data_IF_046626493335
#
_entry.id   IF_046626493335
#
_cell.length_a   1.000
_cell.length_b   1.000
_cell.length_c   1.000
_cell.angle_alpha   90.00
_cell.angle_beta   90.00
_cell.angle_gamma   90.00
#
_symmetry.space_group_name_H-M   'P 1'
#
loop_
_entity.id
_entity.type
_entity.pdbx_description
1 polymer ?
#
# COMPACT_ATOMS: atom_id res chain seq x y z
N UNK A 1 -24.69 0.73 -15.54
CA UNK A 1 -23.90 1.51 -16.48
C UNK A 1 -23.46 1.48 -17.72
N UNK A 2 -23.73 2.78 -18.22
CA UNK A 2 -23.68 2.46 -19.90
C UNK A 2 -21.90 3.61 -20.08
N UNK A 3 -21.80 3.02 -21.20
CA UNK A 3 -20.68 3.35 -22.00
C UNK A 3 -19.85 5.29 -20.93
N UNK A 4 -18.96 5.15 -20.62
CA UNK A 4 -18.68 6.58 -19.92
C UNK A 4 -19.30 6.83 -18.80
N UNK A 5 -19.67 6.23 -18.10
CA UNK A 5 -20.32 6.24 -16.90
C UNK A 5 -19.44 5.49 -16.04
N UNK A 6 -19.64 6.12 -14.46
CA UNK A 6 -18.69 5.93 -13.28
C UNK A 6 -20.01 5.60 -12.43
N UNK A 7 -19.89 4.43 -11.68
CA UNK A 7 -20.77 4.10 -10.76
C UNK A 7 -20.18 2.95 -9.66
N UNK A 8 -21.20 2.41 -8.87
CA UNK A 8 -20.61 1.86 -8.00
C UNK A 8 -21.35 -0.24 -8.10
N UNK A 9 -19.90 -0.77 -8.10
CA UNK A 9 -20.42 -2.17 -8.30
C UNK A 9 -20.44 -3.27 -6.41
N UNK A 10 -21.23 -3.64 -6.42
CA UNK A 10 -21.64 -4.65 -5.99
C UNK A 10 -21.48 -6.01 -6.13
N UNK A 11 -20.41 -7.23 -5.63
CA UNK A 11 -20.59 -8.11 -6.20
C UNK A 11 -20.43 -9.09 -4.38
N UNK A 12 -20.45 -10.61 -4.53
CA UNK A 12 -20.48 -11.41 -3.69
C UNK A 12 -18.93 -12.29 -4.13
N UNK A 13 -17.78 -11.09 -3.92
CA UNK A 13 -16.51 -11.20 -3.73
C UNK A 13 -15.98 -11.76 -2.41
N UNK A 14 -15.59 -12.69 -1.72
CA UNK A 14 -15.48 -12.86 -0.45
C UNK A 14 -14.12 -12.84 0.30
N UNK A 15 -12.90 -12.40 -0.66
CA UNK A 15 -11.58 -12.31 -0.63
C UNK A 15 -11.57 -10.87 -1.60
N UNK A 16 -10.90 -9.70 -0.64
CA UNK A 16 -10.91 -8.94 -1.60
C UNK A 16 -9.42 -8.49 -2.46
N UNK A 17 -8.23 -9.58 -2.08
CA UNK A 17 -7.19 -9.83 -2.97
C UNK A 17 -7.63 -10.25 -3.77
N UNK A 18 -8.48 -10.65 -4.24
CA UNK A 18 -9.21 -11.16 -5.37
C UNK A 18 -9.34 -9.93 -6.42
N UNK A 19 -9.55 -9.00 -6.03
CA UNK A 19 -9.62 -7.37 -6.71
C UNK A 19 -8.34 -6.39 -6.67
N UNK A 20 -8.39 -6.35 -7.91
CA UNK A 20 -6.99 -5.15 -7.84
C UNK A 20 -7.72 -4.02 -8.83
N UNK A 21 -6.66 -2.58 -8.26
CA UNK A 21 -7.32 -0.91 -9.20
C UNK A 21 -6.74 -1.68 -10.55
N UNK A 22 -7.41 -1.38 -11.50
CA UNK A 22 -7.14 -1.88 -12.77
C UNK A 22 -7.78 -2.64 -13.50
N UNK A 23 -8.10 -3.34 -12.31
CA UNK A 23 -8.77 -4.77 -13.40
C UNK A 23 -9.93 -4.53 -14.21
N UNK A 24 -10.22 -5.26 -15.07
CA UNK A 24 -11.29 -5.20 -15.99
C UNK A 24 -11.99 -5.70 -15.73
N UNK A 25 -13.48 -5.85 -15.57
CA UNK A 25 -14.59 -6.85 -15.27
C UNK A 25 -15.42 -6.46 -17.01
N UNK A 26 -15.46 -8.06 -17.19
CA UNK A 26 -16.16 -8.69 -18.61
C UNK A 26 -17.34 -9.62 -18.07
N UNK A 27 -17.81 -9.58 -19.11
CA UNK A 27 -19.37 -10.51 -19.22
C UNK A 27 -18.39 -11.72 -19.75
N UNK A 28 -19.44 -12.90 -18.49
CA UNK A 28 -18.64 -14.41 -18.51
C UNK A 28 -18.71 -15.06 -19.47
N UNK A 29 -20.13 -15.00 -20.37
CA UNK A 29 -20.53 -15.83 -21.36
C UNK A 29 -19.58 -15.42 -22.54
N UNK A 30 -19.27 -14.02 -22.57
CA UNK A 30 -18.78 -13.55 -23.73
C UNK A 30 -17.47 -12.69 -23.02
N UNK A 31 -16.28 -13.11 -22.69
CA UNK A 31 -15.25 -12.27 -21.83
C UNK A 31 -14.16 -11.31 -23.07
N UNK A 32 -14.11 -10.35 -22.41
CA UNK A 32 -12.92 -9.27 -23.40
C UNK A 32 -11.37 -10.21 -23.78
N UNK A 33 -11.39 -10.08 -25.04
CA UNK A 33 -9.83 -10.72 -25.65
C UNK A 33 -8.88 -10.32 -24.67
N UNK A 34 -8.89 -9.50 -23.82
CA UNK A 34 -7.70 -8.94 -23.01
C UNK A 34 -8.31 -7.75 -22.08
N UNK A 35 -7.30 -7.87 -21.05
CA UNK A 35 -7.61 -6.19 -19.83
C UNK A 35 -7.51 -4.75 -20.97
N UNK A 36 -8.29 -4.08 -20.32
CA UNK A 36 -8.15 -2.50 -20.73
C UNK A 36 -6.89 -1.99 -20.46
N UNK A 37 -6.04 -1.50 -21.49
CA UNK A 37 -4.70 -1.44 -21.31
C UNK A 37 -4.79 0.12 -20.78
N UNK A 38 -3.27 0.58 -20.18
CA UNK A 38 -3.44 1.75 -19.37
C UNK A 38 -3.44 1.82 -18.05
N UNK A 39 -4.10 1.15 -17.41
CA UNK A 39 -3.98 0.30 -15.65
C UNK A 39 -2.74 0.10 -15.25
N UNK A 40 -1.93 0.79 -14.68
CA UNK A 40 -0.68 0.35 -13.78
C UNK A 40 -1.00 0.32 -12.58
N UNK A 41 -0.46 -0.70 -11.53
CA UNK A 41 -0.78 -0.66 -10.43
C UNK A 41 0.02 0.57 -9.97
N UNK A 42 -0.59 1.27 -8.74
CA UNK A 42 0.44 2.26 -7.75
C UNK A 42 1.52 1.71 -7.53
N UNK A 43 2.63 2.66 -7.72
CA UNK A 43 3.93 1.96 -6.72
C UNK A 43 3.97 2.99 -5.70
N UNK A 44 4.22 2.44 -4.63
CA UNK A 44 5.06 3.29 -3.47
C UNK A 44 6.32 3.83 -3.48
N UNK A 45 6.45 5.39 -3.32
CA UNK A 45 7.66 5.87 -4.09
C UNK A 45 8.33 6.17 -2.63
N UNK A 46 8.26 6.60 -1.69
CA UNK A 46 8.38 6.77 0.51
C UNK A 46 8.12 5.63 1.23
N UNK A 47 8.79 5.35 1.17
CA UNK A 47 9.00 4.61 3.12
C UNK A 47 9.32 5.16 4.18
N UNK A 48 8.64 4.34 5.15
CA UNK A 48 8.61 4.60 6.38
C UNK A 48 8.72 3.19 7.22
N UNK A 49 8.97 3.35 8.46
CA UNK A 49 8.83 2.20 9.19
C UNK A 49 8.08 2.50 10.10
N UNK A 50 7.01 2.22 10.47
CA UNK A 50 6.06 2.07 11.36
C UNK A 50 6.40 1.63 12.74
N UNK A 51 6.33 1.94 13.67
CA UNK A 51 6.61 1.05 14.92
C UNK A 51 5.32 1.07 16.24
N UNK A 52 4.57 0.22 16.71
CA UNK A 52 3.89 0.49 18.25
C UNK A 52 4.88 1.47 19.25
N UNK A 53 4.41 2.14 20.19
CA UNK A 53 4.83 2.47 20.88
C UNK A 53 5.14 1.45 22.49
N UNK A 54 4.32 0.66 22.07
CA UNK A 54 4.14 -0.26 23.22
C UNK A 54 4.22 -1.76 22.29
N UNK A 55 5.01 -2.60 22.52
CA UNK A 55 5.16 -3.77 22.17
C UNK A 55 3.84 -4.83 21.84
N UNK A 56 3.12 -4.54 22.88
CA UNK A 56 1.94 -5.30 23.31
C UNK A 56 0.67 -4.83 21.90
N UNK A 57 1.17 -4.11 21.33
CA UNK A 57 0.24 -3.15 20.42
C UNK A 57 0.50 -3.74 18.76
N UNK A 58 1.46 -4.56 18.56
CA UNK A 58 2.40 -5.01 17.04
C UNK A 58 1.17 -5.88 16.73
N UNK A 59 0.21 -6.94 17.12
CA UNK A 59 -0.59 -7.33 16.76
C UNK A 59 -1.90 -6.31 16.17
N UNK A 60 -1.93 -5.04 16.87
CA UNK A 60 -3.29 -4.24 16.85
C UNK A 60 -2.89 -3.40 15.39
N UNK A 61 -1.41 -3.05 15.32
CA UNK A 61 -1.16 -2.56 14.33
C UNK A 61 -1.30 -2.93 13.13
N UNK A 62 -0.16 -4.60 13.04
CA UNK A 62 -0.87 -5.28 12.22
C UNK A 62 -2.21 -5.70 11.48
N UNK A 63 -3.19 -6.00 12.37
CA UNK A 63 -4.52 -5.59 11.94
C UNK A 63 -5.45 -4.62 11.18
N UNK A 64 -4.80 -2.98 12.07
CA UNK A 64 -5.05 -2.03 11.70
C UNK A 64 -4.57 -1.57 10.08
N UNK A 65 -3.04 -2.21 9.95
CA UNK A 65 -2.86 -1.87 8.43
C UNK A 65 -3.41 -2.60 7.47
N UNK A 66 -3.62 -4.52 7.64
CA UNK A 66 -4.91 -4.73 6.60
C UNK A 66 -5.80 -4.17 6.65
N UNK A 67 -6.69 -4.03 7.48
CA UNK A 67 -7.66 -2.94 7.29
C UNK A 67 -7.25 -2.05 6.23
N UNK A 68 -6.44 -1.53 6.51
CA UNK A 68 -6.41 0.17 5.83
C UNK A 68 -6.49 -0.42 4.19
N UNK A 69 -5.16 -1.31 3.81
CA UNK A 69 -4.54 -1.91 2.64
C UNK A 69 -5.92 -1.97 1.77
N UNK A 70 -7.03 -2.81 2.77
CA UNK A 70 -8.03 -2.81 1.71
C UNK A 70 -9.24 -1.78 1.06
N UNK A 71 -8.96 -0.73 1.56
CA UNK A 71 -9.41 0.43 1.32
C UNK A 71 -8.53 1.82 0.53
N UNK A 72 -7.10 1.07 0.24
CA UNK A 72 -5.47 1.39 0.24
C UNK A 72 -4.90 1.21 -0.86
N UNK A 73 -5.20 0.53 -2.32
CA UNK A 73 -4.74 -0.37 -2.94
C UNK A 73 -3.11 0.41 -3.27
N UNK A 74 -2.90 1.68 -2.91
CA UNK A 74 -1.63 2.36 -3.28
C UNK A 74 -0.50 2.42 -1.94
N UNK A 75 -1.37 1.46 -0.95
CA UNK A 75 -0.52 1.60 0.51
C UNK A 75 0.22 -0.09 0.62
N UNK A 76 1.28 -0.30 0.72
CA UNK A 76 2.03 -1.34 1.10
C UNK A 76 2.52 -1.41 2.47
N UNK A 77 2.93 -3.16 3.02
CA UNK A 77 3.47 -2.96 4.47
C UNK A 77 4.23 -4.51 4.39
N UNK A 78 4.90 -4.36 4.64
CA UNK A 78 5.63 -5.61 5.33
C UNK A 78 6.42 -5.92 6.86
N UNK A 79 6.42 -6.83 7.74
CA UNK A 79 7.08 -6.84 8.94
C UNK A 79 8.60 -6.21 8.94
N UNK A 80 8.88 -5.41 9.73
CA UNK A 80 10.32 -5.02 10.13
C UNK A 80 10.64 -5.10 11.21
N UNK A 81 12.10 -5.08 11.98
CA UNK A 81 12.22 -5.23 13.16
C UNK A 81 13.85 -4.22 12.99
N UNK A 82 13.64 -3.41 13.97
CA UNK A 82 15.06 -2.68 14.06
C UNK A 82 15.33 -3.16 15.71
N UNK A 83 16.80 -3.02 15.66
CA UNK A 83 16.87 -3.46 16.93
C UNK A 83 17.09 -2.08 18.13
N UNK A 84 16.36 -0.98 17.86
CA UNK A 84 15.99 0.30 18.90
C UNK A 84 14.51 0.19 19.23
N UNK A 85 13.40 0.10 18.00
CA UNK A 85 12.18 0.27 18.34
C UNK A 85 11.47 -1.39 18.34
N UNK A 86 12.32 -2.53 18.02
CA UNK A 86 11.78 -3.46 18.28
C UNK A 86 11.05 -3.79 16.60
N UNK A 87 9.68 -4.59 16.81
CA UNK A 87 9.18 -5.24 15.68
C UNK A 87 8.02 -4.16 15.53
N UNK A 88 8.34 -3.82 14.06
CA UNK A 88 7.23 -3.26 13.36
C UNK A 88 6.91 -3.39 11.74
N UNK A 89 6.66 -2.43 10.69
CA UNK A 89 6.49 -2.42 9.71
C UNK A 89 6.93 -1.76 9.03
N UNK A 90 7.72 -1.79 7.79
CA UNK A 90 8.18 -0.83 6.58
C UNK A 90 6.72 -0.79 5.95
N UNK A 91 6.59 0.39 5.42
CA UNK A 91 4.94 0.60 4.65
C UNK A 91 5.62 1.51 3.97
N UNK A 92 5.00 1.40 2.56
CA UNK A 92 5.16 2.27 1.30
C UNK A 92 4.46 3.22 1.04
N UNK A 93 4.47 3.95 0.78
CA UNK A 93 3.11 4.95 0.62
C UNK A 93 3.70 5.94 -1.17
N UNK A 94 2.47 6.36 -1.46
CA UNK A 94 2.86 7.49 -2.72
C UNK A 94 3.52 8.47 -2.36
N UNK A 95 3.62 9.30 -1.48
CA UNK A 95 4.47 10.23 -1.25
C UNK A 95 3.84 10.65 -0.01
N UNK A 96 4.54 11.61 0.61
CA UNK A 96 4.82 12.08 2.07
C UNK A 96 3.15 12.49 2.78
N UNK A 97 2.62 13.06 1.62
CA UNK A 97 1.18 13.19 2.41
C UNK A 97 0.18 12.26 2.83
N UNK A 98 0.54 11.33 1.53
CA UNK A 98 0.18 9.88 1.87
C UNK A 98 0.52 9.52 3.19
N UNK A 99 1.47 9.41 3.31
CA UNK A 99 2.80 8.96 4.61
C UNK A 99 1.76 9.24 6.44
N UNK A 100 1.70 11.00 6.11
CA UNK A 100 0.90 11.61 7.02
C UNK A 100 -0.71 11.18 7.11
N UNK A 101 -0.98 10.80 6.01
CA UNK A 101 -2.72 10.62 5.77
C UNK A 101 -3.05 9.31 6.82
N UNK A 102 -1.99 8.19 6.25
CA UNK A 102 -2.03 6.83 6.72
C UNK A 102 -1.86 6.68 8.39
N UNK A 103 -0.91 7.60 8.96
CA UNK A 103 -0.47 8.01 10.20
C UNK A 103 -1.40 8.15 11.06
N UNK A 104 -1.73 9.35 10.53
CA UNK A 104 -3.26 10.01 11.44
C UNK A 104 -4.25 8.99 11.59
N UNK A 105 -4.45 8.08 10.71
CA UNK A 105 -5.84 7.13 10.11
C UNK A 105 -5.25 6.16 11.45
N UNK A 106 -4.16 5.64 11.07
CA UNK A 106 -4.17 4.71 12.30
C UNK A 106 -3.91 4.92 14.08
N UNK A 107 -3.44 6.02 13.93
CA UNK A 107 -3.87 6.63 15.38
C UNK A 107 -5.31 7.19 15.58
N UNK A 108 -5.96 7.83 14.75
CA UNK A 108 -7.59 8.05 15.42
C UNK A 108 -8.42 7.03 15.27
N UNK A 109 -8.68 5.99 13.80
CA UNK A 109 -9.14 5.67 14.15
C UNK A 109 -9.34 3.90 14.47
N UNK A 110 -7.54 3.38 15.17
CA UNK A 110 -7.50 2.44 15.51
C UNK A 110 -6.85 2.37 17.38
N UNK A 111 -7.00 4.01 17.46
CA UNK A 111 -6.01 4.05 19.14
C UNK A 111 -5.18 3.87 18.95
N UNK A 112 -4.19 3.46 17.71
CA UNK A 112 -2.80 3.64 18.56
C UNK A 112 -1.72 4.56 18.27
N UNK A 113 -0.61 4.31 19.19
CA UNK A 113 0.09 5.63 19.46
C UNK A 113 1.76 5.09 18.59
N UNK A 114 1.88 5.34 17.66
CA UNK A 114 3.24 5.01 16.23
C UNK A 114 4.49 6.06 16.77
N UNK A 115 5.40 5.44 16.34
CA UNK A 115 6.84 6.01 16.12
C UNK A 115 7.09 5.69 14.59
N UNK A 116 6.74 7.05 13.39
CA UNK A 116 7.66 6.89 12.48
C UNK A 116 8.73 6.90 12.39
N UNK A 117 9.90 6.33 11.67
CA UNK A 117 11.34 6.78 11.01
C UNK A 117 10.90 7.61 9.71
N UNK A 118 12.54 7.97 9.73
CA UNK A 118 12.40 9.62 8.93
C UNK A 118 11.59 8.84 7.30
N UNK A 119 11.09 9.46 6.62
CA UNK A 119 11.07 8.96 5.34
C UNK A 119 12.12 8.85 4.50
N UNK A 120 12.33 7.44 3.88
CA UNK A 120 13.35 7.11 2.48
C UNK A 120 12.53 7.09 1.41
N UNK A 121 13.85 7.25 0.36
CA UNK A 121 13.36 7.18 -1.05
C UNK A 121 13.69 6.09 -1.66
N UNK A 122 13.58 5.30 -2.75
CA UNK A 122 14.29 4.51 -3.47
C UNK A 122 15.09 5.01 -4.78
N UNK A 123 16.58 5.17 -4.58
CA UNK A 123 17.33 6.09 -5.46
C UNK A 123 17.68 5.10 -6.79
N UNK A 124 17.35 5.55 -7.71
CA UNK A 124 17.74 4.39 -8.88
C UNK A 124 19.26 5.55 -9.57
N UNK A 125 20.53 4.62 -9.52
CA UNK A 125 21.86 5.09 -9.59
C UNK A 125 21.60 4.84 -11.06
N UNK A 126 22.11 5.33 -12.18
CA UNK A 126 22.57 5.09 -13.44
C UNK A 126 24.21 4.85 -13.81
N UNK A 127 25.21 4.15 -14.23
CA UNK A 127 26.20 4.48 -14.48
C UNK A 127 26.36 5.02 -15.69
N UNK A 128 27.58 6.24 -16.52
CA UNK A 128 27.80 5.91 -17.30
C UNK A 128 27.78 4.78 -18.66
N UNK A 129 28.45 3.71 -17.95
CA UNK A 129 27.79 2.47 -18.79
C UNK A 129 27.28 1.57 -18.83
N UNK A 130 25.95 2.09 -18.85
CA UNK A 130 24.91 1.56 -18.61
C UNK A 130 23.71 0.84 -17.84
N UNK A 131 24.74 0.58 -16.66
CA UNK A 131 24.64 -0.11 -15.41
C UNK A 131 23.72 0.59 -14.51
N UNK A 132 22.19 0.35 -14.13
CA UNK A 132 21.77 0.73 -13.04
C UNK A 132 21.69 -0.09 -12.23
N UNK A 133 21.30 0.36 -10.44
CA UNK A 133 21.22 -0.22 -9.63
C UNK A 133 20.63 0.51 -8.77
N UNK A 134 19.23 -0.10 -7.69
CA UNK A 134 18.50 0.70 -6.42
C UNK A 134 19.42 0.87 -5.42
N UNK A 135 19.49 1.89 -4.79
CA UNK A 135 19.67 1.92 -3.52
C UNK A 135 18.64 2.54 -2.60
N UNK A 136 18.41 1.80 -1.62
CA UNK A 136 17.19 1.76 -0.16
C UNK A 136 18.12 2.53 0.56
N UNK A 137 17.91 3.87 1.83
CA UNK A 137 18.80 3.88 2.78
C UNK A 137 17.75 3.79 4.12
#
# INVERSE_FOLDING_TARGET
>A
LGPGEVGWLTADIKDIGDTQIGDTLTHDERPAAAAVPGFKPARPVVFSGLYPTDSEDYHKLKEALEKLSLNDAAFSFEPETSQALGFGFRCGFLGLLHADIVQARLEREFDLTLIATAPAVVYRVELAGGESYEIQN
#
